data_IF_212132432050
#
_entry.id   IF_212132432050
#
_cell.length_a   1.000
_cell.length_b   1.000
_cell.length_c   1.000
_cell.angle_alpha   90.00
_cell.angle_beta   90.00
_cell.angle_gamma   90.00
#
_symmetry.space_group_name_H-M   'P 1'
#
loop_
_entity.id
_entity.type
_entity.pdbx_description
1 polymer ?
#
# COMPACT_ATOMS: atom_id res chain seq x y z
N UNK A 1 6.71 18.86 -3.51
CA UNK A 1 8.08 18.12 -3.28
C UNK A 1 7.81 16.90 -2.76
N UNK A 2 7.77 15.62 -3.73
CA UNK A 2 8.28 14.70 -3.12
C UNK A 2 8.95 14.36 -2.65
N UNK A 3 8.87 14.03 -1.20
CA UNK A 3 9.91 13.46 0.08
C UNK A 3 10.60 12.16 -0.49
N UNK A 4 12.12 12.84 -0.55
CA UNK A 4 12.40 11.03 -1.46
C UNK A 4 12.62 10.03 -0.30
N UNK A 5 12.37 10.73 0.91
CA UNK A 5 12.59 9.30 1.84
C UNK A 5 11.25 8.63 2.49
N UNK A 6 10.98 6.80 1.43
CA UNK A 6 9.88 6.70 1.42
C UNK A 6 10.22 6.19 2.90
N UNK A 7 9.17 6.53 3.88
CA UNK A 7 9.13 5.89 5.23
C UNK A 7 8.01 4.31 5.11
N UNK A 8 9.08 3.61 4.93
CA UNK A 8 8.08 2.37 4.62
C UNK A 8 8.97 1.29 4.96
N UNK A 9 8.32 -0.03 5.48
CA UNK A 9 9.13 -1.20 5.45
C UNK A 9 10.11 -1.42 4.51
N UNK A 10 11.33 -1.93 4.64
CA UNK A 10 12.38 -2.12 3.36
C UNK A 10 12.27 -2.96 2.63
N UNK A 11 11.68 -4.23 3.31
CA UNK A 11 11.03 -5.81 3.14
C UNK A 11 10.36 -4.84 1.83
N UNK A 12 9.21 -4.57 1.69
CA UNK A 12 8.29 -4.16 0.78
C UNK A 12 8.97 -4.05 -0.31
N UNK A 13 10.36 -3.61 -1.16
CA UNK A 13 11.26 -3.11 -2.10
C UNK A 13 11.97 -4.15 -2.54
N UNK A 14 12.55 -4.72 -1.69
CA UNK A 14 13.62 -5.97 -1.41
C UNK A 14 13.08 -7.00 -2.02
N UNK A 15 11.82 -7.57 -1.02
CA UNK A 15 11.16 -8.82 -1.83
C UNK A 15 10.80 -9.09 -3.38
N UNK A 16 10.23 -8.07 -3.90
CA UNK A 16 9.50 -7.82 -5.36
C UNK A 16 11.48 -7.75 -6.23
N UNK A 17 11.90 -7.04 -5.65
CA UNK A 17 13.53 -7.05 -6.78
C UNK A 17 14.22 -8.06 -6.18
N UNK A 18 14.71 -9.03 -5.40
CA UNK A 18 15.18 -9.93 -5.74
C UNK A 18 14.33 -11.60 -6.32
N UNK A 19 13.00 -11.29 -6.21
CA UNK A 19 12.17 -11.95 -7.27
C UNK A 19 12.28 -11.47 -8.45
N UNK A 20 12.83 -10.24 -8.91
CA UNK A 20 12.54 -9.62 -10.17
C UNK A 20 13.53 -10.00 -10.78
N UNK A 21 14.99 -9.81 -10.26
CA UNK A 21 16.45 -10.68 -10.47
C UNK A 21 16.22 -12.32 -10.78
N UNK A 22 15.46 -12.91 -9.94
CA UNK A 22 15.78 -14.67 -9.75
C UNK A 22 14.96 -14.65 -11.32
N UNK A 23 13.31 -14.20 -11.61
CA UNK A 23 13.05 -14.11 -12.99
C UNK A 23 13.66 -13.37 -14.23
N UNK A 24 14.56 -12.88 -13.95
CA UNK A 24 15.48 -12.54 -15.21
C UNK A 24 16.06 -13.56 -15.32
N UNK A 25 16.99 -14.11 -13.65
CA UNK A 25 17.84 -15.29 -14.43
C UNK A 25 17.19 -16.54 -15.26
N UNK A 26 15.84 -16.93 -14.68
CA UNK A 26 15.27 -18.02 -14.65
C UNK A 26 14.65 -18.11 -16.13
N UNK A 27 14.27 -16.60 -16.81
CA UNK A 27 14.28 -15.91 -18.10
C UNK A 27 15.86 -16.68 -19.20
N UNK A 28 16.67 -16.19 -18.63
CA UNK A 28 18.25 -15.85 -19.42
C UNK A 28 18.05 -17.39 -19.54
N UNK A 29 18.63 -18.04 -18.50
CA UNK A 29 19.13 -19.78 -18.65
C UNK A 29 17.90 -20.86 -19.48
N UNK A 30 16.39 -20.33 -19.03
CA UNK A 30 15.36 -20.86 -19.99
C UNK A 30 15.76 -20.76 -21.36
N UNK A 31 15.87 -19.33 -21.98
CA UNK A 31 16.21 -18.83 -23.00
C UNK A 31 17.44 -19.39 -23.95
N UNK A 32 18.45 -19.53 -23.15
CA UNK A 32 19.79 -20.24 -23.76
C UNK A 32 19.84 -21.78 -23.88
N UNK A 33 19.26 -22.25 -23.05
CA UNK A 33 18.85 -23.68 -23.26
C UNK A 33 17.66 -23.71 -24.03
N UNK A 34 16.96 -23.18 -24.44
CA UNK A 34 16.59 -23.23 -25.31
C UNK A 34 17.10 -23.40 -27.28
N UNK A 35 17.46 -22.11 -27.04
CA UNK A 35 18.14 -21.87 -28.38
C UNK A 35 18.98 -22.91 -28.62
N UNK A 36 19.70 -23.74 -27.17
CA UNK A 36 20.84 -24.37 -27.40
C UNK A 36 20.80 -25.83 -27.98
N UNK A 37 19.39 -26.22 -27.75
CA UNK A 37 18.40 -27.31 -27.78
C UNK A 37 18.42 -27.11 -29.61
N UNK A 38 17.67 -25.86 -29.76
CA UNK A 38 17.38 -25.92 -31.36
C UNK A 38 18.46 -25.49 -32.44
N UNK A 39 19.43 -24.97 -31.76
CA UNK A 39 20.86 -24.48 -32.57
C UNK A 39 21.73 -25.40 -31.38
N UNK A 40 22.59 -26.30 -31.91
CA UNK A 40 23.54 -26.89 -30.84
C UNK A 40 25.19 -26.30 -30.80
N UNK A 41 25.27 -25.22 -31.93
CA UNK A 41 26.57 -24.17 -32.41
C UNK A 41 26.05 -22.91 -31.54
N UNK A 42 25.16 -22.95 -30.69
CA UNK A 42 24.83 -21.56 -30.07
C UNK A 42 25.36 -21.43 -28.84
N UNK A 43 26.17 -20.23 -29.24
CA UNK A 43 26.73 -19.67 -27.93
C UNK A 43 26.43 -18.18 -27.26
N UNK A 44 25.86 -17.03 -27.87
CA UNK A 44 25.28 -16.39 -27.40
C UNK A 44 24.11 -16.14 -28.71
N UNK A 45 23.41 -15.14 -28.35
CA UNK A 45 22.43 -14.30 -29.37
C UNK A 45 22.99 -13.57 -29.81
N UNK A 46 24.47 -12.62 -29.36
CA UNK A 46 25.56 -11.62 -29.93
C UNK A 46 25.70 -12.47 -31.18
N UNK A 47 26.29 -13.93 -31.33
CA UNK A 47 27.15 -14.60 -32.20
C UNK A 47 26.41 -15.21 -32.48
N UNK A 48 25.03 -15.65 -32.67
CA UNK A 48 24.76 -16.40 -33.78
C UNK A 48 24.17 -15.41 -34.58
N UNK A 49 23.59 -14.03 -34.48
CA UNK A 49 23.47 -13.11 -35.63
C UNK A 49 24.58 -12.45 -36.29
N UNK A 50 25.92 -12.68 -35.29
CA UNK A 50 27.15 -12.20 -36.15
C UNK A 50 27.75 -13.17 -36.69
N UNK A 51 27.71 -14.31 -36.73
CA UNK A 51 27.38 -15.42 -38.14
C UNK A 51 26.42 -15.54 -39.40
N UNK A 52 24.75 -14.99 -38.67
CA UNK A 52 24.23 -15.18 -39.93
C UNK A 52 24.06 -13.73 -40.59
N UNK A 53 24.24 -13.07 -40.14
CA UNK A 53 24.18 -11.28 -41.01
C UNK A 53 24.82 -10.58 -41.11
N UNK A 54 26.25 -11.25 -40.81
CA UNK A 54 28.13 -10.56 -40.85
C UNK A 54 28.00 -9.20 -40.12
N UNK A 55 26.81 -8.58 -39.37
CA UNK A 55 26.62 -8.06 -38.83
C UNK A 55 27.27 -7.78 -36.92
N UNK A 56 27.82 -7.10 -36.50
CA UNK A 56 28.95 -6.61 -35.02
C UNK A 56 27.96 -6.15 -34.52
N UNK A 57 26.90 -6.70 -33.55
CA UNK A 57 26.39 -5.86 -32.40
C UNK A 57 27.16 -5.51 -31.11
N UNK A 58 28.77 -5.27 -31.57
CA UNK A 58 29.62 -5.34 -30.06
C UNK A 58 29.69 -3.50 -29.67
N UNK A 59 28.98 -2.78 -30.44
CA UNK A 59 29.14 -1.10 -30.20
C UNK A 59 27.06 -1.42 -29.71
N UNK A 60 26.15 -1.64 -30.27
CA UNK A 60 24.76 -1.63 -30.03
C UNK A 60 24.14 -2.02 -28.86
N UNK A 61 24.84 -3.19 -27.84
CA UNK A 61 24.65 -4.51 -26.86
C UNK A 61 25.29 -2.85 -25.74
N UNK A 62 25.83 -2.26 -25.02
CA UNK A 62 26.16 -1.59 -24.62
C UNK A 62 25.51 -0.23 -24.95
N UNK A 63 25.17 0.32 -26.05
CA UNK A 63 24.49 1.55 -26.30
C UNK A 63 22.93 1.23 -25.57
N UNK A 64 22.32 0.01 -26.21
CA UNK A 64 20.87 -0.67 -25.54
C UNK A 64 20.86 -0.50 -24.01
N UNK A 65 21.50 -1.13 -23.32
CA UNK A 65 22.07 -1.22 -22.58
C UNK A 65 22.01 0.24 -21.21
N UNK A 66 23.00 1.47 -21.83
CA UNK A 66 22.63 2.49 -21.22
C UNK A 66 21.52 3.25 -21.74
N UNK A 67 20.70 3.26 -22.89
CA UNK A 67 19.23 4.24 -23.08
C UNK A 67 18.46 3.75 -21.97
N UNK A 68 18.42 1.52 -22.00
CA UNK A 68 17.64 1.10 -20.80
C UNK A 68 17.68 2.07 -19.51
N UNK A 69 19.04 2.24 -18.78
CA UNK A 69 19.36 2.41 -17.80
C UNK A 69 19.10 3.66 -17.80
N UNK A 70 19.21 4.70 -18.31
CA UNK A 70 18.79 5.88 -18.84
C UNK A 70 17.64 6.21 -18.57
N UNK A 71 16.49 5.36 -19.77
CA UNK A 71 14.99 5.62 -19.67
C UNK A 71 14.51 5.09 -17.83
N UNK A 72 15.64 4.20 -17.73
CA UNK A 72 14.93 3.50 -16.16
C UNK A 72 14.68 5.19 -15.22
N UNK A 73 16.00 5.85 -15.34
CA UNK A 73 16.50 7.14 -14.13
C UNK A 73 15.74 8.05 -14.80
N UNK A 74 14.63 8.83 -15.53
CA UNK A 74 13.96 9.89 -16.49
C UNK A 74 12.54 9.48 -16.07
N UNK A 75 12.40 7.76 -15.80
CA UNK A 75 11.15 7.55 -15.65
C UNK A 75 10.60 7.65 -14.47
N UNK A 76 11.63 7.21 -13.49
CA UNK A 76 11.77 7.17 -11.54
C UNK A 76 11.81 8.68 -11.49
N UNK A 77 12.48 9.47 -12.34
CA UNK A 77 12.61 10.91 -11.56
C UNK A 77 10.84 11.37 -11.86
N UNK A 78 10.34 11.39 -13.03
CA UNK A 78 9.24 11.97 -13.83
C UNK A 78 7.62 11.45 -13.21
N UNK A 79 7.67 9.87 -12.93
CA UNK A 79 6.56 9.38 -12.34
C UNK A 79 6.51 8.72 -11.09
N UNK A 80 7.97 9.05 -11.08
CA UNK A 80 7.96 8.21 -9.42
C UNK A 80 8.47 7.05 -9.31
N UNK A 81 8.78 6.46 -8.04
CA UNK A 81 10.15 5.16 -8.07
C UNK A 81 9.12 4.27 -8.11
N UNK A 82 7.67 3.75 -7.60
CA UNK A 82 7.29 3.29 -7.77
C UNK A 82 6.62 2.32 -9.21
N UNK A 83 6.09 3.83 -9.90
CA UNK A 83 5.86 3.66 -11.18
C UNK A 83 7.27 2.83 -12.41
N UNK A 84 8.03 3.19 -11.81
CA UNK A 84 9.47 2.79 -12.58
C UNK A 84 9.34 1.24 -11.89
N UNK A 85 9.05 0.72 -10.76
CA UNK A 85 9.45 -0.55 -10.67
C UNK A 85 8.11 -1.08 -11.04
N UNK A 86 7.25 -0.93 -11.13
CA UNK A 86 6.24 -1.52 -11.74
C UNK A 86 6.55 -1.72 -13.22
N UNK A 87 6.84 -0.53 -13.95
CA UNK A 87 7.18 -0.23 -15.27
C UNK A 87 8.40 -2.04 -15.44
N UNK A 88 9.43 -1.91 -14.78
CA UNK A 88 10.39 -3.09 -14.99
C UNK A 88 9.30 -4.36 -14.86
N UNK A 89 8.98 -4.66 -13.68
CA UNK A 89 7.90 -6.15 -13.45
C UNK A 89 7.43 -6.16 -14.81
N UNK A 90 6.45 -5.35 -15.31
CA UNK A 90 5.85 -4.81 -17.01
C UNK A 90 6.83 -5.57 -18.09
N UNK A 91 7.72 -4.92 -17.83
CA UNK A 91 9.14 -5.51 -19.15
C UNK A 91 9.24 -6.69 -19.07
N UNK A 92 9.84 -7.22 -17.52
CA UNK A 92 9.90 -8.72 -17.84
C UNK A 92 9.22 -9.74 -17.97
N UNK A 93 7.78 -8.76 -17.45
CA UNK A 93 6.79 -10.11 -17.92
C UNK A 93 6.78 -10.33 -19.30
N UNK A 94 6.30 -9.07 -19.90
CA UNK A 94 6.47 -8.80 -21.56
C UNK A 94 7.13 -10.18 -21.46
N UNK A 95 9.19 -9.49 -21.98
CA UNK A 95 10.08 -10.31 -22.25
C UNK A 95 9.84 -11.51 -21.58
N UNK A 96 9.21 -11.96 -20.80
CA UNK A 96 9.27 -13.31 -20.31
C UNK A 96 7.79 -14.10 -21.32
N UNK A 97 6.75 -13.64 -21.74
CA UNK A 97 6.07 -14.23 -22.48
C UNK A 97 6.35 -14.16 -24.03
N UNK A 98 7.09 -13.14 -24.02
CA UNK A 98 7.10 -12.89 -25.77
C UNK A 98 7.99 -13.84 -26.22
N UNK A 99 9.36 -13.88 -25.19
CA UNK A 99 10.37 -14.83 -25.89
C UNK A 99 10.15 -15.98 -26.22
N UNK A 100 9.51 -16.91 -26.15
CA UNK A 100 8.75 -18.13 -26.74
C UNK A 100 8.43 -17.80 -28.02
N UNK A 101 7.81 -16.55 -28.68
CA UNK A 101 7.63 -16.86 -29.80
C UNK A 101 8.61 -16.43 -30.69
N UNK A 102 9.83 -15.52 -30.27
CA UNK A 102 10.83 -14.95 -31.25
C UNK A 102 11.69 -16.12 -31.75
N UNK A 103 11.79 -17.19 -31.40
CA UNK A 103 12.22 -18.78 -31.12
C UNK A 103 11.78 -19.88 -31.74
N UNK A 104 10.28 -19.76 -31.80
CA UNK A 104 9.31 -21.00 -32.23
C UNK A 104 9.01 -21.28 -33.17
N UNK A 105 9.28 -20.37 -34.17
CA UNK A 105 9.35 -20.48 -36.12
C UNK A 105 10.96 -20.85 -36.20
N UNK A 106 11.36 -21.37 -37.57
CA UNK A 106 12.37 -21.89 -37.59
C UNK A 106 13.37 -20.91 -38.20
N UNK A 107 13.26 -19.29 -38.14
CA UNK A 107 13.58 -18.12 -38.20
C UNK A 107 13.61 -17.36 -36.90
N UNK A 108 14.76 -17.66 -36.15
CA UNK A 108 14.94 -16.62 -35.16
C UNK A 108 14.86 -15.37 -35.47
N UNK A 109 13.89 -14.82 -35.24
CA UNK A 109 13.62 -13.23 -35.57
C UNK A 109 14.46 -12.60 -33.96
N UNK A 110 16.02 -13.16 -33.82
CA UNK A 110 16.59 -12.47 -32.16
C UNK A 110 17.51 -11.58 -32.40
N UNK A 111 17.22 -10.49 -33.47
CA UNK A 111 17.57 -9.31 -33.32
C UNK A 111 16.35 -8.10 -32.18
N UNK A 112 14.96 -8.57 -32.68
CA UNK A 112 14.00 -7.92 -31.75
C UNK A 112 14.23 -8.67 -30.04
N UNK A 113 14.56 -10.14 -29.90
CA UNK A 113 14.82 -10.81 -28.56
C UNK A 113 16.12 -10.32 -28.15
N UNK A 114 17.47 -9.35 -28.58
CA UNK A 114 18.27 -9.04 -28.22
C UNK A 114 18.57 -7.80 -27.61
N UNK A 115 17.81 -7.24 -29.18
CA UNK A 115 17.18 -5.81 -27.99
C UNK A 115 16.00 -5.31 -27.05
N UNK A 116 15.46 -5.89 -26.90
CA UNK A 116 14.32 -6.23 -25.82
C UNK A 116 15.15 -7.00 -24.43
N UNK A 117 16.27 -7.76 -24.43
CA UNK A 117 16.76 -8.16 -23.24
C UNK A 117 17.28 -7.07 -23.28
N UNK A 118 18.18 -6.50 -23.66
CA UNK A 118 19.95 -5.68 -23.37
C UNK A 118 19.32 -4.01 -22.76
N UNK A 119 17.81 -3.98 -23.26
CA UNK A 119 17.04 -2.85 -23.14
C UNK A 119 16.60 -2.92 -21.60
N UNK A 120 15.90 -4.39 -21.04
CA UNK A 120 15.04 -4.62 -20.20
C UNK A 120 16.27 -4.90 -19.05
N UNK A 121 17.39 -5.54 -19.57
CA UNK A 121 18.72 -5.16 -18.46
C UNK A 121 18.96 -4.39 -18.26
N UNK A 122 18.98 -3.17 -19.00
CA UNK A 122 19.66 -1.52 -19.01
C UNK A 122 18.39 -0.74 -18.24
N UNK A 123 17.48 -1.20 -17.83
CA UNK A 123 16.36 -1.00 -16.86
C UNK A 123 15.88 -1.17 -15.77
N UNK A 124 16.37 -2.95 -15.95
CA UNK A 124 16.48 -3.10 -14.14
C UNK A 124 18.11 -2.64 -13.76
N UNK A 125 19.29 -2.32 -14.04
CA UNK A 125 20.07 -1.80 -13.80
C UNK A 125 20.17 -0.55 -13.68
N UNK A 126 19.48 0.61 -13.99
CA UNK A 126 18.91 1.66 -14.19
C UNK A 126 17.90 1.88 -12.81
N UNK A 127 17.40 1.18 -12.48
CA UNK A 127 16.50 0.77 -11.42
C UNK A 127 17.20 0.31 -9.89
N UNK A 128 18.24 -0.18 -10.52
CA UNK A 128 18.79 -0.87 -9.24
C UNK A 128 19.49 -0.08 -8.90
N UNK A 129 20.64 0.67 -9.63
CA UNK A 129 21.70 1.99 -9.55
C UNK A 129 20.55 3.67 -9.28
N UNK A 130 19.73 3.29 -9.43
CA UNK A 130 19.08 5.35 -9.08
C UNK A 130 17.71 5.00 -8.42
N UNK A 131 17.06 4.12 -8.40
CA UNK A 131 15.99 3.66 -7.54
C UNK A 131 15.80 3.07 -5.98
N UNK A 132 16.45 1.96 -5.99
CA UNK A 132 16.45 1.02 -4.62
C UNK A 132 17.07 1.70 -3.72
N UNK A 133 18.87 1.84 -4.11
CA UNK A 133 19.93 1.95 -2.97
C UNK A 133 20.40 3.00 -2.63
N UNK A 134 19.77 4.28 -2.86
CA UNK A 134 20.10 5.38 -2.55
C UNK A 134 19.26 5.86 -1.38
N UNK A 135 17.76 5.57 -1.15
CA UNK A 135 16.78 6.26 -0.37
C UNK A 135 15.99 5.41 0.56
N UNK A 136 16.67 3.67 0.05
CA UNK A 136 15.34 2.96 1.20
C UNK A 136 16.16 3.00 2.66
N UNK A 137 15.27 3.57 3.58
CA UNK A 137 14.61 3.34 4.89
C UNK A 137 15.72 4.72 6.28
N UNK A 138 15.65 4.27 7.30
CA UNK A 138 16.35 5.07 8.20
C UNK A 138 17.94 5.02 8.00
N UNK A 139 18.40 6.37 8.37
CA UNK A 139 19.76 6.23 8.34
C UNK A 139 20.78 5.52 8.90
N UNK A 140 20.02 5.44 9.92
CA UNK A 140 20.93 4.21 10.90
C UNK A 140 21.45 3.01 10.23
N UNK A 141 20.37 2.43 9.45
CA UNK A 141 20.30 1.09 8.65
C UNK A 141 21.02 0.78 7.31
N UNK A 142 21.16 2.33 6.73
CA UNK A 142 21.14 2.17 5.23
C UNK A 142 22.58 1.46 5.05
N UNK A 143 23.89 1.73 5.55
CA UNK A 143 24.78 0.45 5.61
C UNK A 143 25.03 -0.78 5.36
N UNK A 144 23.94 -1.93 6.32
CA UNK A 144 23.67 -2.52 6.83
C UNK A 144 22.55 -3.24 5.00
N UNK A 145 21.67 -2.29 5.18
CA UNK A 145 20.96 -2.38 3.83
C UNK A 145 21.65 -2.47 2.24
N UNK A 146 22.92 -1.67 2.06
CA UNK A 146 23.37 -1.56 1.24
C UNK A 146 24.05 -2.63 0.69
N UNK A 147 24.80 -3.10 1.94
CA UNK A 147 25.90 -4.15 1.89
C UNK A 147 25.14 -5.46 1.76
N UNK A 148 23.52 -5.75 1.97
CA UNK A 148 22.87 -7.02 1.90
C UNK A 148 22.72 -6.88 0.56
N UNK A 149 22.11 -5.93 -0.06
CA UNK A 149 22.04 -5.61 -1.44
C UNK A 149 23.30 -6.13 -2.51
N UNK A 150 24.26 -5.43 -2.30
CA UNK A 150 25.31 -5.36 -3.11
C UNK A 150 26.10 -6.99 -2.84
N UNK A 151 26.10 -7.98 -1.65
CA UNK A 151 26.13 -8.88 -1.64
C UNK A 151 25.31 -9.60 -2.59
N UNK A 152 23.90 -9.30 -2.44
CA UNK A 152 23.00 -10.21 -3.50
C UNK A 152 23.25 -9.84 -4.61
N UNK A 153 23.44 -8.78 -5.29
CA UNK A 153 23.83 -8.62 -6.48
C UNK A 153 25.38 -8.60 -7.49
N UNK A 154 26.24 -8.66 -6.16
CA UNK A 154 27.23 -9.48 -6.21
C UNK A 154 27.45 -11.10 -6.05
N UNK A 155 26.48 -11.72 -5.72
CA UNK A 155 26.04 -13.46 -5.86
C UNK A 155 25.44 -13.16 -7.14
N UNK A 156 24.24 -12.64 -7.78
CA UNK A 156 23.65 -12.53 -8.83
C UNK A 156 24.69 -12.50 -10.32
N UNK A 157 24.99 -11.47 -9.60
CA UNK A 157 26.47 -11.01 -11.13
C UNK A 157 27.82 -12.68 -11.15
N UNK A 158 27.79 -13.13 -9.93
CA UNK A 158 28.94 -14.54 -9.85
C UNK A 158 28.37 -15.47 -10.36
N UNK A 159 26.83 -15.73 -9.91
CA UNK A 159 25.99 -16.91 -10.51
C UNK A 159 25.73 -16.39 -11.93
N UNK A 160 25.78 -15.76 -12.40
CA UNK A 160 25.49 -15.23 -14.05
C UNK A 160 27.05 -15.71 -14.37
N UNK A 161 28.48 -15.30 -14.05
CA UNK A 161 29.00 -15.27 -14.60
C UNK A 161 29.69 -16.88 -14.32
N UNK A 162 29.31 -17.74 -13.54
CA UNK A 162 29.70 -19.03 -13.37
C UNK A 162 28.86 -19.88 -14.40
N UNK A 163 27.77 -19.09 -14.25
CA UNK A 163 26.59 -20.22 -15.65
C UNK A 163 27.40 -19.59 -16.61
N UNK A 164 27.33 -18.52 -17.37
CA UNK A 164 27.96 -18.67 -18.53
C UNK A 164 29.49 -18.54 -18.69
N UNK A 165 30.32 -18.59 -18.20
CA UNK A 165 31.66 -19.03 -18.20
C UNK A 165 32.03 -20.65 -17.35
N UNK A 166 32.09 -21.40 -18.03
CA UNK A 166 32.29 -22.82 -17.57
C UNK A 166 33.81 -23.09 -17.11
N UNK A 167 34.66 -21.37 -16.90
CA UNK A 167 35.64 -21.50 -16.57
C UNK A 167 36.54 -22.08 -15.47
N UNK A 168 35.55 -22.68 -14.58
CA UNK A 168 36.23 -22.97 -13.64
C UNK A 168 36.64 -24.66 -13.18
N UNK A 169 36.34 -25.28 -14.48
CA UNK A 169 36.96 -26.56 -14.36
C UNK A 169 36.12 -27.58 -13.45
N UNK A 170 35.36 -26.95 -12.62
CA UNK A 170 34.41 -27.80 -12.09
C UNK A 170 33.32 -28.12 -13.34
N UNK A 171 33.15 -29.03 -13.65
CA UNK A 171 32.16 -29.85 -14.15
C UNK A 171 31.25 -30.24 -13.56
N UNK A 172 30.30 -29.14 -12.84
CA UNK A 172 29.08 -28.98 -12.62
C UNK A 172 28.41 -28.83 -13.63
N UNK A 173 28.12 -29.87 -14.06
CA UNK A 173 27.26 -30.31 -15.09
C UNK A 173 25.71 -30.01 -14.32
N UNK A 174 25.09 -28.57 -13.84
CA UNK A 174 23.84 -28.83 -12.69
C UNK A 174 23.20 -29.57 -13.12
N UNK A 175 22.79 -30.55 -13.32
CA UNK A 175 21.84 -31.36 -13.91
C UNK A 175 20.44 -30.75 -14.24
N UNK A 176 20.04 -29.44 -14.17
CA UNK A 176 19.14 -28.71 -14.22
C UNK A 176 18.26 -28.33 -16.11
N UNK A 177 19.67 -29.28 -16.83
CA UNK A 177 19.15 -28.67 -18.35
C UNK A 177 18.24 -29.14 -18.63
N UNK A 178 17.31 -30.59 -18.41
CA UNK A 178 15.95 -30.66 -18.65
C UNK A 178 15.10 -29.75 -18.29
N UNK A 179 15.27 -29.30 -16.41
CA UNK A 179 14.11 -28.64 -16.24
C UNK A 179 14.25 -26.74 -16.38
N UNK A 180 15.44 -26.46 -16.15
CA UNK A 180 15.54 -25.08 -16.56
C UNK A 180 15.27 -24.75 -17.69
N UNK A 181 15.48 -25.22 -18.76
CA UNK A 181 14.84 -24.89 -20.65
C UNK A 181 13.20 -25.09 -20.33
N UNK A 182 12.47 -26.35 -19.63
CA UNK A 182 11.32 -26.84 -19.65
C UNK A 182 11.07 -25.78 -19.00
N UNK A 183 10.68 -25.51 -17.71
CA UNK A 183 10.16 -24.73 -16.73
C UNK A 183 10.76 -23.42 -16.48
N UNK A 184 11.70 -23.16 -16.84
CA UNK A 184 12.47 -21.49 -16.35
C UNK A 184 11.36 -20.22 -16.68
N UNK A 185 11.46 -20.22 -18.47
CA UNK A 185 10.43 -19.29 -18.62
C UNK A 185 8.87 -19.25 -18.05
N UNK A 186 8.01 -20.32 -18.03
CA UNK A 186 6.76 -20.62 -16.75
C UNK A 186 7.60 -20.01 -15.33
N UNK A 187 8.15 -20.27 -14.83
CA UNK A 187 8.69 -19.54 -13.75
C UNK A 187 8.68 -18.51 -13.67
N UNK A 188 9.80 -17.75 -14.46
CA UNK A 188 9.98 -16.25 -14.58
C UNK A 188 8.69 -15.55 -14.45
N UNK A 189 7.87 -16.20 -15.24
CA UNK A 189 6.33 -15.33 -15.80
C UNK A 189 5.81 -15.76 -14.28
N UNK A 190 5.64 -16.57 -13.31
CA UNK A 190 5.38 -16.55 -12.32
C UNK A 190 5.64 -15.80 -11.09
N UNK A 191 7.02 -15.52 -11.11
CA UNK A 191 7.86 -14.58 -10.22
C UNK A 191 7.72 -13.18 -10.58
N UNK A 192 7.41 -12.69 -11.94
CA UNK A 192 7.19 -11.38 -12.20
C UNK A 192 5.20 -10.76 -11.97
N UNK A 193 4.44 -12.38 -12.07
CA UNK A 193 3.20 -11.56 -11.35
C UNK A 193 2.99 -11.92 -9.81
N UNK A 194 3.79 -12.77 -9.39
CA UNK A 194 4.22 -12.52 -7.46
C UNK A 194 4.96 -11.08 -7.28
N UNK A 195 6.36 -10.68 -7.78
CA UNK A 195 6.42 -9.37 -8.34
C UNK A 195 5.48 -8.21 -8.11
N UNK A 196 4.65 -8.37 -9.06
CA UNK A 196 3.58 -7.82 -9.43
C UNK A 196 2.41 -7.67 -8.69
N UNK A 197 2.18 -8.68 -7.95
CA UNK A 197 1.26 -8.77 -6.81
C UNK A 197 1.71 -8.09 -5.62
N UNK A 198 3.08 -8.14 -5.10
CA UNK A 198 3.52 -7.50 -3.90
C UNK A 198 3.72 -6.19 -4.14
N UNK A 199 4.12 -5.60 -4.89
CA UNK A 199 4.07 -4.16 -5.29
C UNK A 199 3.39 -3.40 -5.86
N UNK A 200 2.67 -3.87 -6.57
CA UNK A 200 1.33 -3.34 -6.72
C UNK A 200 0.33 -2.77 -5.19
N UNK A 201 -0.15 -1.83 -5.32
CA UNK A 201 -1.02 -1.69 -4.49
C UNK A 201 -2.20 -2.42 -4.55
N UNK A 202 -2.41 -3.47 -3.72
CA UNK A 202 -3.77 -4.19 -4.37
C UNK A 202 -4.66 -2.83 -4.12
N UNK A 203 -6.08 -2.76 -5.25
CA UNK A 203 -6.74 -1.54 -4.95
C UNK A 203 -7.42 -1.83 -3.66
N UNK A 204 -7.31 -0.80 -2.83
CA UNK A 204 -8.05 -0.22 -1.56
C UNK A 204 -9.54 -0.58 -2.27
N UNK A 205 -10.26 -1.52 -2.09
CA UNK A 205 -11.67 -1.47 -2.40
C UNK A 205 -11.90 -0.53 -1.89
N UNK A 206 -12.12 0.80 -2.76
CA UNK A 206 -12.66 1.96 -2.22
C UNK A 206 -14.29 1.70 -2.05
N UNK A 207 -14.43 1.28 -1.11
CA UNK A 207 -15.90 1.01 -0.36
C UNK A 207 -16.02 2.82 -1.03
N UNK A 208 -17.10 2.76 -1.93
CA UNK A 208 -17.80 4.09 -2.74
C UNK A 208 -18.41 4.78 -1.99
N UNK A 209 -17.81 4.38 -0.27
CA UNK A 209 -18.54 5.26 0.65
C UNK A 209 -17.48 5.90 1.45
N UNK A 210 -16.24 5.93 0.79
CA UNK A 210 -14.73 7.22 1.65
C UNK A 210 -14.63 8.00 0.69
N UNK A 211 -14.89 8.23 -0.57
CA UNK A 211 -14.66 9.75 -1.49
C UNK A 211 -15.81 10.41 -1.14
N UNK A 212 -17.19 10.17 -0.23
CA UNK A 212 -17.85 10.92 0.53
C UNK A 212 -17.50 11.84 1.68
N UNK A 213 -15.99 11.23 2.06
CA UNK A 213 -15.35 12.29 3.08
C UNK A 213 -14.56 13.38 2.81
N UNK A 214 -13.20 13.19 1.75
CA UNK A 214 -12.98 13.94 1.65
C UNK A 214 -14.17 14.90 0.51
N UNK A 215 -14.75 14.88 -0.21
CA UNK A 215 -15.84 15.58 -0.10
C UNK A 215 -16.88 16.36 0.74
N UNK A 216 -16.11 15.86 2.15
CA UNK A 216 -15.81 17.57 2.83
C UNK A 216 -16.24 18.86 1.92
N UNK A 217 -17.49 19.27 1.65
CA UNK A 217 -17.22 20.44 1.24
C UNK A 217 -16.59 21.28 2.60
N UNK A 218 -15.48 21.68 1.88
CA UNK A 218 -14.59 22.59 2.20
C UNK A 218 -15.59 24.57 1.90
N UNK A 219 -17.13 24.37 2.06
CA UNK A 219 -18.11 25.32 2.27
C UNK A 219 -17.03 26.35 3.69
N UNK A 220 -16.81 27.61 2.65
CA UNK A 220 -16.17 28.81 3.43
C UNK A 220 -17.18 28.57 4.71
N UNK A 221 -16.42 28.62 6.40
CA UNK A 221 -17.28 28.70 7.12
C UNK A 221 -18.42 30.04 7.19
N UNK A 222 -17.76 31.10 6.37
CA UNK A 222 -18.77 31.69 6.32
C UNK A 222 -20.09 32.33 5.32
N UNK A 223 -19.81 30.94 4.05
CA UNK A 223 -20.56 30.95 3.71
C UNK A 223 -21.88 30.26 4.12
N UNK A 224 -21.63 28.91 4.70
CA UNK A 224 -22.51 28.09 5.70
C UNK A 224 -22.91 29.03 6.21
N UNK A 225 -22.29 29.66 7.46
CA UNK A 225 -23.29 31.01 8.65
C UNK A 225 -23.83 31.69 7.63
N UNK A 226 -23.62 32.88 6.59
CA UNK A 226 -24.07 33.59 5.75
C UNK A 226 -25.36 32.94 5.29
N UNK A 227 -25.89 31.52 4.98
CA UNK A 227 -26.49 31.01 4.11
C UNK A 227 -27.84 30.48 5.67
N UNK A 228 -27.02 29.78 6.60
CA UNK A 228 -27.89 29.54 7.51
C UNK A 228 -28.29 30.19 8.61
N UNK A 229 -28.20 31.89 8.92
CA UNK A 229 -28.58 33.14 9.27
C UNK A 229 -29.16 33.52 8.15
N UNK A 230 -28.92 33.44 6.93
CA UNK A 230 -30.63 33.78 6.17
C UNK A 230 -31.72 32.91 6.42
N UNK A 231 -31.97 31.63 6.53
CA UNK A 231 -32.91 31.04 6.23
C UNK A 231 -32.99 29.84 7.29
N UNK A 232 -32.33 30.57 8.64
CA UNK A 232 -32.12 29.88 9.88
C UNK A 232 -32.32 31.11 11.08
N UNK A 233 -33.35 31.59 12.03
CA UNK A 233 -33.09 32.61 13.08
C UNK A 233 -32.25 32.05 14.29
N UNK A 234 -31.10 33.33 14.35
CA UNK A 234 -30.14 32.76 15.42
C UNK A 234 -30.17 31.96 16.16
N UNK A 235 -31.16 31.90 17.33
CA UNK A 235 -31.51 30.92 18.19
C UNK A 235 -31.29 29.68 18.04
N UNK A 236 -31.39 29.30 16.48
CA UNK A 236 -31.56 27.52 16.74
C UNK A 236 -30.24 26.85 16.03
N UNK A 237 -29.12 28.35 15.07
CA UNK A 237 -27.45 27.61 15.24
C UNK A 237 -26.83 26.98 16.17
N UNK A 238 -26.78 27.87 17.27
CA UNK A 238 -26.38 27.01 18.66
C UNK A 238 -26.49 25.76 19.13
N UNK A 239 -27.59 25.43 18.76
CA UNK A 239 -28.30 23.85 18.90
C UNK A 239 -27.83 22.89 17.81
N UNK A 240 -27.80 23.24 16.43
CA UNK A 240 -27.46 22.79 15.31
C UNK A 240 -25.33 22.29 15.37
N UNK A 241 -25.11 23.54 15.80
CA UNK A 241 -23.45 23.55 16.15
C UNK A 241 -23.27 22.71 17.08
N UNK A 242 -23.84 22.57 18.40
CA UNK A 242 -23.26 21.67 19.59
C UNK A 242 -23.88 20.14 18.72
N UNK A 243 -24.81 19.96 18.32
CA UNK A 243 -24.80 18.44 17.54
C UNK A 243 -23.98 18.00 16.66
N UNK A 244 -23.24 19.23 15.81
CA UNK A 244 -22.35 18.75 14.69
C UNK A 244 -20.83 18.29 15.88
N UNK A 245 -20.59 19.25 16.52
CA UNK A 245 -19.74 18.81 17.61
C UNK A 245 -19.55 17.38 18.42
N UNK A 246 -20.86 17.01 18.39
CA UNK A 246 -20.92 15.90 19.23
C UNK A 246 -20.49 14.57 17.74
N UNK A 247 -21.36 14.50 16.70
CA UNK A 247 -20.51 13.70 15.53
C UNK A 247 -19.12 13.57 15.13
N UNK A 248 -18.70 14.44 15.45
CA UNK A 248 -17.32 14.90 15.47
C UNK A 248 -16.62 14.36 16.32
N UNK A 249 -17.13 14.52 18.05
CA UNK A 249 -16.55 13.27 18.86
C UNK A 249 -16.62 12.34 19.03
N UNK A 250 -17.51 12.06 18.43
CA UNK A 250 -17.61 10.75 17.79
C UNK A 250 -16.99 9.37 16.82
N UNK A 251 -16.29 10.22 15.94
CA UNK A 251 -15.28 9.56 14.82
C UNK A 251 -14.45 9.41 15.45
N UNK A 252 -13.56 9.79 16.43
CA UNK A 252 -12.62 9.24 17.26
C UNK A 252 -12.82 7.99 17.89
N UNK A 253 -13.89 7.46 17.77
CA UNK A 253 -14.16 5.97 18.80
C UNK A 253 -14.43 4.92 17.25
N UNK A 254 -13.59 4.18 16.92
CA UNK A 254 -13.57 3.04 16.19
C UNK A 254 -15.29 2.22 16.56
N UNK A 255 -15.85 2.12 15.75
CA UNK A 255 -17.56 1.02 16.53
C UNK A 255 -16.47 -0.18 17.17
N UNK A 256 -15.82 -0.61 16.73
CA UNK A 256 -15.13 -2.02 17.51
C UNK A 256 -14.84 -1.74 19.53
N UNK A 257 -14.37 -0.26 19.31
CA UNK A 257 -14.21 -0.10 20.53
C UNK A 257 -15.25 0.35 21.16
N UNK A 258 -16.35 0.99 21.05
CA UNK A 258 -16.97 1.57 21.95
C UNK A 258 -18.44 0.02 21.96
N UNK A 259 -18.36 -1.12 21.48
CA UNK A 259 -19.11 -2.04 21.62
C UNK A 259 -18.67 -3.21 22.91
N UNK A 260 -17.02 -3.12 23.24
CA UNK A 260 -16.07 -3.41 24.11
C UNK A 260 -16.19 -2.71 25.13
N UNK A 261 -15.81 -1.65 24.85
CA UNK A 261 -16.29 -0.61 26.31
C UNK A 261 -17.32 -0.31 26.95
N UNK A 262 -18.53 -0.42 26.09
CA UNK A 262 -19.71 -0.28 26.59
C UNK A 262 -20.88 -1.71 26.82
N UNK A 263 -19.88 -2.34 27.09
CA UNK A 263 -20.84 -3.72 27.39
C UNK A 263 -22.00 -3.88 28.00
N UNK A 264 -23.03 -4.68 27.98
CA UNK A 264 -24.62 -4.69 28.24
C UNK A 264 -24.48 -3.93 29.92
N UNK A 265 -24.05 -4.41 30.65
CA UNK A 265 -23.39 -4.20 32.02
C UNK A 265 -23.39 -2.73 32.28
N UNK A 266 -22.83 -1.88 31.49
CA UNK A 266 -22.22 -0.37 31.44
C UNK A 266 -23.82 0.48 31.14
N UNK A 267 -24.87 0.29 30.57
CA UNK A 267 -25.76 0.69 30.88
C UNK A 267 -26.64 0.55 32.02
N UNK A 268 -26.34 -0.30 32.76
CA UNK A 268 -27.37 -0.66 34.61
C UNK A 268 -26.33 -0.07 35.52
N UNK A 269 -25.07 0.47 35.20
CA UNK A 269 -23.91 0.82 36.27
C UNK A 269 -23.96 2.07 36.83
N UNK A 270 -24.62 3.39 35.87
CA UNK A 270 -24.42 4.21 36.55
C UNK A 270 -25.48 4.37 36.96
N UNK A 271 -26.50 5.28 38.20
CA UNK A 271 -27.15 6.00 38.58
C UNK A 271 -27.72 6.94 38.68
N UNK A 272 -28.58 7.27 37.89
CA UNK A 272 -29.36 9.01 37.77
C UNK A 272 -28.55 10.11 38.52
N UNK A 273 -28.69 9.66 40.44
CA UNK A 273 -28.50 9.95 41.22
C UNK A 273 -27.11 10.75 41.48
N UNK A 274 -25.95 10.20 40.19
CA UNK A 274 -24.58 11.22 40.41
C UNK A 274 -24.88 12.24 39.63
N UNK A 275 -25.70 12.39 38.60
CA UNK A 275 -25.96 13.74 37.76
C UNK A 275 -26.28 15.00 38.43
N UNK A 276 -25.65 15.95 39.01
CA UNK A 276 -25.37 17.27 39.51
C UNK A 276 -26.99 17.64 39.31
N UNK A 277 -28.14 18.43 40.22
CA UNK A 277 -29.17 18.72 40.11
C UNK A 277 -30.76 17.36 39.64
N UNK A 278 -30.22 16.02 39.67
CA UNK A 278 -31.35 15.29 39.95
C UNK A 278 -31.30 14.94 41.54
N UNK A 279 -32.91 15.49 41.78
CA UNK A 279 -33.19 14.85 43.36
C UNK A 279 -34.23 13.81 43.31
N UNK A 280 -34.37 13.25 44.23
CA UNK A 280 -35.09 11.67 43.96
C UNK A 280 -36.76 11.78 43.42
N UNK A 281 -37.52 13.43 43.23
CA UNK A 281 -38.60 13.44 42.87
C UNK A 281 -38.39 13.30 41.37
N UNK A 282 -37.03 13.77 40.74
CA UNK A 282 -36.85 13.96 39.16
C UNK A 282 -36.45 12.72 38.68
N UNK A 283 -35.47 12.04 39.63
CA UNK A 283 -35.24 10.50 39.43
C UNK A 283 -36.60 9.85 38.99
N UNK A 284 -37.64 9.25 39.99
CA UNK A 284 -38.50 8.43 39.59
C UNK A 284 -39.21 9.35 38.43
N UNK A 285 -39.39 10.64 37.68
CA UNK A 285 -40.15 10.81 36.81
C UNK A 285 -39.25 10.80 35.66
N UNK A 286 -37.93 10.68 35.75
CA UNK A 286 -37.37 10.02 34.90
C UNK A 286 -37.19 8.26 34.35
N UNK A 287 -36.66 7.37 35.73
CA UNK A 287 -37.55 6.06 35.47
C UNK A 287 -39.02 5.96 35.24
N UNK A 288 -40.04 6.76 35.34
CA UNK A 288 -40.60 6.33 34.91
C UNK A 288 -40.73 7.32 33.18
N UNK A 289 -40.37 7.62 32.75
CA UNK A 289 -40.39 8.19 31.24
C UNK A 289 -39.02 7.24 30.72
N UNK A 290 -38.70 5.99 31.25
CA UNK A 290 -38.11 4.93 30.80
C UNK A 290 -36.28 4.63 31.11
N UNK A 291 -35.70 6.25 31.38
CA UNK A 291 -34.44 6.49 31.63
C UNK A 291 -33.82 5.44 32.80
N UNK A 292 -32.87 4.18 32.47
CA UNK A 292 -32.69 3.72 33.75
C UNK A 292 -31.38 4.01 34.46
N UNK A 293 -30.68 4.84 33.78
CA UNK A 293 -28.89 5.21 34.11
C UNK A 293 -28.32 6.61 32.82
N UNK A 294 -27.28 7.10 33.70
CA UNK A 294 -27.33 8.12 33.42
C UNK A 294 -26.18 8.27 31.76
N UNK A 295 -25.52 7.31 32.01
CA UNK A 295 -25.57 6.78 30.26
C UNK A 295 -26.68 6.84 29.19
N UNK A 296 -28.32 6.09 29.32
CA UNK A 296 -29.31 6.23 28.59
C UNK A 296 -29.32 8.09 28.34
N UNK A 297 -29.23 8.80 29.71
CA UNK A 297 -29.98 9.98 29.34
C UNK A 297 -28.89 10.97 28.98
N UNK A 298 -27.46 10.19 29.05
CA UNK A 298 -26.37 11.30 28.52
C UNK A 298 -26.80 11.07 26.75
N UNK A 299 -26.64 10.47 25.86
CA UNK A 299 -27.47 9.96 24.61
C UNK A 299 -28.75 10.70 24.35
N UNK A 300 -29.89 11.23 25.39
CA UNK A 300 -30.93 12.17 24.78
C UNK A 300 -31.05 13.16 24.08
N UNK A 301 -31.64 13.83 23.42
CA UNK A 301 -32.10 15.31 23.64
C UNK A 301 -32.63 16.13 24.56
N UNK A 302 -32.40 17.55 24.29
CA UNK A 302 -33.18 18.23 25.15
C UNK A 302 -34.75 18.19 25.54
N UNK A 303 -35.52 18.53 23.97
CA UNK A 303 -36.37 18.05 23.68
C UNK A 303 -37.59 16.89 23.54
N UNK A 304 -36.51 15.99 23.27
CA UNK A 304 -37.16 14.63 23.42
C UNK A 304 -37.20 14.78 25.44
N UNK A 305 -36.57 15.22 25.93
CA UNK A 305 -36.50 14.63 27.64
C UNK A 305 -37.44 16.08 28.36
N UNK A 306 -37.89 16.99 27.64
CA UNK A 306 -38.41 17.92 28.55
C UNK A 306 -40.25 17.53 27.70
N UNK A 307 -40.28 17.08 26.85
CA UNK A 307 -41.55 16.23 26.03
C UNK A 307 -42.05 14.94 26.91
N UNK A 308 -40.89 14.01 27.12
CA UNK A 308 -41.30 13.07 27.95
C UNK A 308 -41.54 13.18 29.74
N UNK A 309 -40.70 14.09 30.07
CA UNK A 309 -40.82 14.45 31.63
C UNK A 309 -41.30 15.84 31.60
N UNK A 310 -42.57 15.34 32.72
CA UNK A 310 -43.33 16.54 33.35
C UNK A 310 -42.93 17.29 34.04
N UNK A 311 -42.97 18.46 33.81
CA UNK A 311 -42.16 19.52 34.44
C UNK A 311 -40.74 20.11 34.07
N UNK A 312 -40.11 19.39 33.74
CA UNK A 312 -38.95 19.81 32.96
C UNK A 312 -38.73 21.01 31.68
N UNK A 313 -38.19 21.91 32.14
CA UNK A 313 -38.18 23.01 31.23
C UNK A 313 -36.97 22.59 30.13
N UNK A 314 -37.17 22.59 28.88
CA UNK A 314 -35.87 22.94 27.90
C UNK A 314 -34.32 23.11 28.72
N UNK A 315 -34.48 24.42 28.90
CA UNK A 315 -32.92 25.07 29.57
C UNK A 315 -32.88 24.13 31.25
N UNK A 316 -33.71 23.16 31.60
CA UNK A 316 -32.86 22.46 32.98
C UNK A 316 -33.18 21.11 32.09
N UNK A 317 -33.32 20.53 31.22
CA UNK A 317 -33.09 19.81 30.36
C UNK A 317 -31.77 19.31 29.66
N UNK A 318 -31.65 20.99 29.44
CA UNK A 318 -29.82 20.89 28.31
C UNK A 318 -28.90 20.54 29.80
N UNK A 319 -29.15 21.33 31.47
CA UNK A 319 -28.22 21.70 31.76
C UNK A 319 -28.05 20.00 32.42
N UNK A 320 -29.16 19.41 32.51
CA UNK A 320 -28.97 17.71 32.96
C UNK A 320 -28.11 17.10 32.50
N UNK A 321 -28.50 17.47 31.06
CA UNK A 321 -27.93 16.08 29.57
C UNK A 321 -26.41 16.27 29.85
N UNK A 322 -25.71 18.24 29.50
CA UNK A 322 -24.46 18.17 29.76
C UNK A 322 -24.10 17.84 31.33
N UNK A 323 -24.62 17.40 32.67
CA UNK A 323 -24.25 17.23 33.51
C UNK A 323 -23.92 15.84 33.45
N UNK A 324 -24.96 15.33 33.11
CA UNK A 324 -24.95 13.86 32.50
C UNK A 324 -23.92 13.50 31.50
N UNK A 325 -23.71 13.67 31.09
CA UNK A 325 -21.78 13.46 29.92
C UNK A 325 -20.89 13.78 30.75
N UNK A 326 -21.20 14.87 31.15
CA UNK A 326 -20.08 15.26 32.55
C UNK A 326 -19.27 14.10 32.71
N UNK A 327 -20.31 13.00 34.09
CA UNK A 327 -20.38 11.59 34.73
C UNK A 327 -19.94 10.50 34.16
N UNK A 328 -20.77 10.77 32.96
CA UNK A 328 -20.47 9.31 31.76
C UNK A 328 -18.88 9.39 31.44
N UNK A 329 -18.32 10.39 30.60
CA UNK A 329 -17.00 11.05 30.49
C UNK A 329 -15.94 10.33 31.85
N UNK A 330 -16.23 10.98 33.07
CA UNK A 330 -15.25 10.76 33.99
C UNK A 330 -15.88 9.50 34.22
N UNK A 331 -16.60 8.44 34.61
CA UNK A 331 -16.72 6.96 34.26
C UNK A 331 -16.16 6.60 33.87
N UNK A 332 -15.57 6.75 32.35
CA UNK A 332 -14.64 5.92 31.45
C UNK A 332 -13.14 6.32 31.58
N UNK A 333 -12.88 7.50 32.16
CA UNK A 333 -11.67 7.62 32.25
C UNK A 333 -11.23 7.17 33.65
N UNK A 334 -12.06 7.49 34.51
CA UNK A 334 -11.15 6.15 35.68
C UNK A 334 -11.56 4.96 35.78
N UNK A 335 -12.10 4.21 35.28
CA UNK A 335 -12.25 2.73 34.30
C UNK A 335 -10.73 2.38 33.18
N UNK A 336 -10.40 3.34 32.83
CA UNK A 336 -9.25 2.98 32.15
C UNK A 336 -7.71 3.29 32.90
N UNK A 337 -7.93 3.87 34.14
CA UNK A 337 -6.76 4.13 35.10
C UNK A 337 -6.45 3.08 35.86
N UNK A 338 -7.63 1.98 36.08
CA UNK A 338 -7.60 0.79 36.92
C UNK A 338 -7.01 -0.62 36.52
N UNK A 339 -6.84 -0.34 34.61
CA UNK A 339 -6.91 -1.42 34.13
C UNK A 339 -5.23 -0.98 33.90
#
# INVERSE_FOLDING_TARGET
KYPLAVHGNHMKYFVPMVLLLASHMLWFFGTKVSLTQLHPSYVSISQEFQNDIGFSFAIYEPLLLGIGALIAGIFADMKGRKTGFNMTTLLMGLLAIFSTAFYDSSIIEGIPLLLMERFVEGFIIGICCLLIWTELGSPRAKARRIALVWFFFLGYALLFWALDHAYLGLDVVIAFDGYIGRFGGPFAILLTLITLYISSDTPKILGREVEMEELSLDFDDKEVKATVEAFVGDDDFSSIQHQLEFLDATEEISDSEFGEIVGADFQNALPLRRIPGIGPKLEEKLVEAGYKSAAQLAGETASRLSSKVEGLSQERAEKILADARSVVKQSIRDKKTQR
#
